data_IF_816007663845
#
_entry.id   IF_816007663845
#
_cell.length_a   1.000
_cell.length_b   1.000
_cell.length_c   1.000
_cell.angle_alpha   90.00
_cell.angle_beta   90.00
_cell.angle_gamma   90.00
#
_symmetry.space_group_name_H-M   'P 1'
#
loop_
_entity.id
_entity.type
_entity.pdbx_description
1 polymer ?
#
# COMPACT_ATOMS: atom_id res chain seq x y z
N UNK A 1 18.01 -9.14 12.14
CA UNK A 1 16.98 -8.78 12.90
C UNK A 1 17.14 -7.03 12.32
N UNK A 2 16.60 -6.64 11.35
CA UNK A 2 16.00 -5.30 11.09
C UNK A 2 15.38 -4.08 12.44
N UNK A 3 16.02 -3.13 12.63
CA UNK A 3 15.63 -2.19 13.85
C UNK A 3 14.42 -1.67 13.20
N UNK A 4 13.68 -1.53 14.01
CA UNK A 4 12.24 -0.61 13.83
C UNK A 4 12.42 0.77 13.22
N UNK A 5 13.57 1.12 13.41
CA UNK A 5 13.58 2.43 12.79
C UNK A 5 13.98 2.06 10.66
N UNK A 6 14.55 1.05 10.50
CA UNK A 6 14.68 0.60 8.90
C UNK A 6 13.47 -0.05 8.64
N UNK A 7 12.56 -0.81 9.53
CA UNK A 7 11.14 -1.15 8.95
C UNK A 7 9.90 -0.20 8.36
N UNK A 8 10.16 1.14 8.78
CA UNK A 8 9.04 2.11 8.45
C UNK A 8 9.31 2.68 7.14
N UNK A 9 8.15 2.37 6.02
CA UNK A 9 7.92 3.00 4.65
C UNK A 9 8.14 4.73 5.08
N UNK A 10 9.11 5.25 4.86
CA UNK A 10 9.10 6.81 4.32
C UNK A 10 7.89 7.18 3.79
N UNK A 11 7.24 8.12 4.32
CA UNK A 11 6.34 9.14 3.28
C UNK A 11 7.22 9.65 2.27
N UNK A 12 6.99 9.03 0.85
CA UNK A 12 7.02 9.89 -0.34
C UNK A 12 5.92 11.63 -0.55
N UNK A 13 6.71 12.31 -0.58
CA UNK A 13 5.69 13.65 -1.37
C UNK A 13 6.82 13.88 -2.60
N UNK A 14 5.59 13.93 -3.69
CA UNK A 14 6.00 14.55 -5.18
C UNK A 14 5.21 15.46 -5.44
N UNK A 15 5.98 16.38 -6.36
CA UNK A 15 5.10 17.91 -7.11
C UNK A 15 5.14 17.54 -8.32
N UNK A 16 3.89 17.78 -8.36
CA UNK A 16 3.41 17.49 -9.92
C UNK A 16 2.70 18.62 -10.39
N UNK A 17 2.80 18.93 -12.10
CA UNK A 17 2.29 19.64 -12.54
C UNK A 17 1.36 19.19 -13.61
N UNK A 18 -0.13 19.47 -14.07
CA UNK A 18 -0.94 18.89 -14.99
C UNK A 18 -0.72 19.19 -16.45
N UNK A 19 -1.01 18.25 -16.96
CA UNK A 19 -0.62 18.33 -18.84
C UNK A 19 -2.09 19.53 -19.53
N UNK A 20 -1.33 19.36 -20.74
CA UNK A 20 -3.13 20.40 -21.27
C UNK A 20 -3.79 20.73 -21.08
N UNK A 21 -4.05 19.38 -20.86
CA UNK A 21 -5.98 18.77 -20.31
C UNK A 21 -6.11 18.92 -19.49
N UNK A 22 -5.42 19.64 -18.47
CA UNK A 22 -5.47 19.43 -17.02
C UNK A 22 -5.26 17.80 -16.18
N UNK A 23 -4.71 16.92 -16.90
CA UNK A 23 -3.90 15.77 -15.97
C UNK A 23 -3.14 15.44 -15.58
N UNK A 24 -2.51 14.53 -14.61
CA UNK A 24 -1.35 14.39 -14.28
C UNK A 24 -1.51 12.66 -13.80
N UNK A 25 -0.68 12.29 -14.81
CA UNK A 25 -0.47 10.63 -13.80
C UNK A 25 1.15 10.44 -13.54
N UNK A 26 1.55 10.40 -12.23
CA UNK A 26 2.82 10.06 -11.69
C UNK A 26 2.98 8.19 -11.17
N UNK A 27 4.10 7.59 -11.27
CA UNK A 27 4.21 6.61 -10.73
C UNK A 27 4.65 7.16 -9.81
N UNK A 28 4.36 6.32 -8.63
CA UNK A 28 5.23 6.45 -6.93
C UNK A 28 5.49 5.41 -6.93
N UNK A 29 7.04 4.94 -6.40
CA UNK A 29 8.03 4.27 -6.33
C UNK A 29 7.96 4.01 -4.63
N UNK A 30 7.48 3.29 -3.56
CA UNK A 30 7.80 3.03 -2.00
C UNK A 30 8.97 2.36 -2.08
N UNK A 31 9.99 2.04 -1.25
CA UNK A 31 11.15 1.66 -0.96
C UNK A 31 10.66 0.20 -0.53
N UNK A 32 11.66 -0.87 -0.19
CA UNK A 32 11.17 -2.44 0.30
C UNK A 32 10.29 -2.29 1.59
N UNK A 33 9.21 -3.01 1.30
CA UNK A 33 8.21 -3.03 2.03
C UNK A 33 8.40 -4.51 2.94
N UNK A 34 9.41 -4.62 3.98
CA UNK A 34 9.92 -5.21 4.70
C UNK A 34 9.06 -4.80 6.20
N UNK A 35 8.83 -6.12 7.23
CA UNK A 35 7.80 -5.63 8.53
C UNK A 35 6.21 -5.63 7.56
N UNK A 36 5.66 -5.56 8.36
CA UNK A 36 4.33 -5.27 8.54
C UNK A 36 3.70 -5.47 9.35
N UNK A 37 2.10 -5.56 9.34
CA UNK A 37 1.23 -6.13 10.29
C UNK A 37 0.69 -7.77 9.79
N UNK A 38 0.99 -8.41 10.60
CA UNK A 38 0.79 -9.74 10.40
C UNK A 38 -0.79 -10.08 10.29
N UNK A 39 -1.37 -10.28 9.07
CA UNK A 39 -2.92 -10.61 8.88
C UNK A 39 -2.96 -12.17 9.30
N UNK A 40 -4.81 -12.51 9.85
CA UNK A 40 -4.71 -13.30 9.83
C UNK A 40 -4.68 -14.44 8.92
N UNK A 41 -4.57 -15.57 9.74
CA UNK A 41 -4.53 -17.12 8.09
C UNK A 41 -5.34 -16.43 7.51
N UNK A 42 -5.32 -17.04 6.47
CA UNK A 42 -6.33 -16.95 4.88
C UNK A 42 -6.14 -18.75 4.51
N UNK A 43 -7.59 -19.36 3.96
CA UNK A 43 -7.25 -20.26 3.56
C UNK A 43 -7.74 -20.18 1.94
N UNK A 44 -7.13 -20.71 1.06
CA UNK A 44 -7.22 -21.11 -0.58
C UNK A 44 -7.49 -22.45 -0.70
N UNK A 45 -8.29 -22.51 -1.83
CA UNK A 45 -9.18 -24.03 -2.19
C UNK A 45 -8.28 -24.54 -3.47
N UNK A 46 -7.31 -24.00 -4.11
CA UNK A 46 -6.81 -24.49 -5.34
C UNK A 46 -6.22 -25.07 -4.97
N UNK A 47 -6.52 -26.41 -6.17
CA UNK A 47 -5.44 -27.73 -5.98
C UNK A 47 -5.52 -28.33 -4.37
N UNK A 48 -6.14 -27.99 -3.82
CA UNK A 48 -6.27 -28.51 -2.44
C UNK A 48 -6.12 -27.22 -1.72
N UNK A 49 -6.05 -27.90 0.03
CA UNK A 49 -6.12 -26.75 1.18
C UNK A 49 -4.88 -26.16 1.83
N UNK A 50 -4.34 -24.69 0.98
CA UNK A 50 -3.24 -24.22 1.19
C UNK A 50 -3.85 -23.11 2.22
N UNK A 51 -3.06 -23.10 3.50
CA UNK A 51 -3.58 -21.94 4.45
C UNK A 51 -2.17 -21.17 4.38
N UNK A 52 -1.97 -19.43 4.42
CA UNK A 52 -1.09 -18.20 3.92
C UNK A 52 -1.65 -17.43 5.13
N UNK A 53 -0.55 -16.64 5.46
CA UNK A 53 -0.03 -15.87 6.34
C UNK A 53 0.85 -15.22 5.40
N UNK A 54 0.01 -13.30 5.43
CA UNK A 54 0.81 -12.27 4.76
C UNK A 54 1.28 -11.35 6.23
N UNK A 55 1.99 -10.54 5.94
CA UNK A 55 2.53 -9.45 6.29
C UNK A 55 2.26 -7.83 5.15
N UNK A 56 1.55 -6.79 5.86
CA UNK A 56 0.89 -6.09 5.09
C UNK A 56 0.98 -4.89 5.70
N UNK A 57 0.83 -3.57 4.41
CA UNK A 57 1.07 -2.21 5.18
C UNK A 57 0.09 -2.04 4.54
N UNK A 58 -0.78 -0.65 5.46
CA UNK A 58 -1.53 0.00 4.73
C UNK A 58 -1.10 1.47 4.41
N UNK A 59 -1.01 1.71 3.00
CA UNK A 59 -0.81 3.56 3.78
C UNK A 59 -2.19 4.51 3.26
N UNK A 60 -1.67 5.95 2.89
CA UNK A 60 -2.58 6.96 2.61
C UNK A 60 -2.50 8.06 1.90
N UNK A 61 -2.61 8.27 0.89
CA UNK A 61 -2.28 9.35 0.39
C UNK A 61 -3.55 10.70 0.16
N UNK A 62 -3.19 12.05 0.06
CA UNK A 62 -3.69 13.01 -0.13
C UNK A 62 -3.13 13.84 -1.09
N UNK A 63 -3.88 14.83 -1.98
CA UNK A 63 -3.89 15.60 -2.86
C UNK A 63 -3.74 17.43 -2.13
N UNK A 64 -2.49 17.88 -2.24
CA UNK A 64 -2.74 19.45 -2.29
C UNK A 64 -2.55 20.27 -3.26
N UNK A 65 -3.40 21.20 -3.14
CA UNK A 65 -3.10 21.87 -4.87
C UNK A 65 -3.00 23.89 -3.94
N UNK A 66 -2.06 24.12 -4.24
CA UNK A 66 -1.17 25.28 -3.94
C UNK A 66 -1.97 26.63 -4.53
N UNK A 67 -2.15 26.25 -5.61
CA UNK A 67 -3.14 27.26 -6.87
C UNK A 67 -4.07 27.67 -5.68
N UNK A 68 -4.74 26.91 -5.09
CA UNK A 68 -6.24 27.07 -5.29
C UNK A 68 -6.57 28.08 -3.58
N UNK A 69 -5.00 28.15 -2.89
CA UNK A 69 -4.62 28.63 -1.98
C UNK A 69 -5.65 28.09 -0.39
N UNK A 70 -5.47 28.77 0.96
CA UNK A 70 -5.50 28.26 1.67
C UNK A 70 -6.78 27.34 2.20
N UNK A 71 -7.86 27.55 1.31
CA UNK A 71 -9.32 26.96 1.34
C UNK A 71 -9.21 25.71 0.22
N UNK A 72 -8.66 26.30 -0.49
CA UNK A 72 -9.22 24.57 -1.61
C UNK A 72 -7.77 23.66 -1.63
N UNK A 73 -6.28 24.52 -0.42
CA UNK A 73 -5.73 23.57 -0.05
C UNK A 73 -6.60 22.17 1.15
N UNK A 74 -7.69 23.26 1.91
CA UNK A 74 -7.82 22.07 2.76
C UNK A 74 -9.21 21.48 2.19
N UNK A 75 -10.20 21.71 1.27
CA UNK A 75 -10.69 20.75 0.73
C UNK A 75 -9.93 19.81 -0.61
N UNK A 76 -8.87 19.94 -0.97
CA UNK A 76 -7.94 18.67 -1.64
C UNK A 76 -7.67 17.67 -1.21
N UNK A 77 -6.91 17.95 0.61
CA UNK A 77 -6.91 17.57 1.36
C UNK A 77 -8.15 16.69 2.28
N UNK A 78 -9.10 16.89 2.02
CA UNK A 78 -10.25 16.29 2.74
C UNK A 78 -10.49 14.55 2.04
N UNK A 79 -10.04 14.76 0.92
CA UNK A 79 -10.12 13.14 0.20
C UNK A 79 -8.88 11.95 0.80
N UNK A 80 -8.52 11.73 1.83
CA UNK A 80 -7.79 10.81 2.12
C UNK A 80 -7.99 9.48 1.11
N UNK A 81 -7.23 8.70 0.40
CA UNK A 81 -7.56 7.53 -0.51
C UNK A 81 -6.22 6.58 0.71
N UNK A 82 -7.16 5.70 0.56
CA UNK A 82 -6.25 4.67 1.36
C UNK A 82 -5.95 3.65 0.34
N UNK A 83 -4.55 2.91 0.48
CA UNK A 83 -4.24 1.51 -0.36
C UNK A 83 -3.47 0.49 0.57
N UNK A 84 -3.89 -0.86 0.11
CA UNK A 84 -2.92 -1.64 0.97
C UNK A 84 -1.93 -2.45 0.09
N UNK A 85 -0.95 -2.55 0.63
CA UNK A 85 0.25 -4.00 -0.14
C UNK A 85 0.86 -4.88 0.96
N UNK A 86 0.51 -6.11 0.40
CA UNK A 86 1.21 -7.33 0.72
C UNK A 86 2.68 -7.25 0.80
N UNK A 87 3.22 -7.18 1.50
CA UNK A 87 4.72 -6.76 2.01
C UNK A 87 5.39 -8.50 1.80
N UNK A 88 5.28 -9.37 2.61
CA UNK A 88 5.42 -10.69 2.48
C UNK A 88 4.42 -11.68 2.49
N UNK A 89 4.02 -13.42 2.11
CA UNK A 89 3.15 -14.06 2.15
C UNK A 89 3.84 -15.16 1.96
N UNK A 90 3.47 -16.51 2.88
CA UNK A 90 4.36 -17.54 3.34
C UNK A 90 2.89 -18.52 2.99
N UNK A 91 3.31 -19.56 2.95
CA UNK A 91 2.51 -20.87 2.86
C UNK A 91 3.09 -21.35 4.47
N UNK A 92 1.54 -21.51 5.29
CA UNK A 92 1.73 -22.46 6.38
C UNK A 92 1.29 -23.83 6.58
N UNK A 93 0.77 -23.88 5.63
CA UNK A 93 0.02 -25.53 5.52
C UNK A 93 -0.40 -25.56 4.25
N UNK A 94 -0.09 -26.89 3.37
CA UNK A 94 -0.31 -27.39 2.30
C UNK A 94 -1.44 -29.03 2.72
N UNK A 95 -2.42 -28.74 2.17
CA UNK A 95 -3.35 -30.64 2.03
C UNK A 95 -3.40 -30.48 0.70
N UNK A 96 -2.91 -31.54 -0.27
CA UNK A 96 -3.20 -31.58 -0.99
C UNK A 96 -4.79 -32.11 -1.85
N UNK A 97 -5.25 -31.62 -3.22
CA UNK A 97 -6.83 -31.60 -3.46
C UNK A 97 -6.57 -33.59 -4.02
N UNK A 98 -7.54 -33.79 -4.17
CA UNK A 98 -8.02 -35.37 -4.91
C UNK A 98 -6.90 -35.09 -6.78
N UNK A 99 -6.39 -35.91 -7.65
CA UNK A 99 -5.64 -35.84 -8.45
C UNK A 99 -6.38 -35.97 -9.15
#
# INVERSE_FOLDING_TARGET
>A
MLSLKESRIRPVVEEVISDEHGVVTKVVNFERCAGGHEARDYVSYNHGTNTWRSYYYVGGYVFSNFLLGAKGEVEANKDLRLFGHICNQRLIKSVPGPA
#
